data_IF_225769137611
#
_entry.id   IF_225769137611
#
_cell.length_a   1.000
_cell.length_b   1.000
_cell.length_c   1.000
_cell.angle_alpha   90.00
_cell.angle_beta   90.00
_cell.angle_gamma   90.00
#
_symmetry.space_group_name_H-M   'P 1'
#
loop_
_entity.id
_entity.type
_entity.pdbx_description
1 polymer ?
#
# COMPACT_ATOMS: atom_id res chain seq x y z
N UNK A 1 -12.24 23.28 16.77
CA UNK A 1 -13.19 22.48 16.18
C UNK A 1 -13.03 21.39 14.94
N UNK A 2 -11.21 21.52 14.71
CA UNK A 2 -10.66 20.31 13.96
C UNK A 2 -10.40 18.83 14.69
N UNK A 3 -10.49 18.64 16.10
CA UNK A 3 -10.25 17.61 16.81
C UNK A 3 -10.97 16.91 17.29
N UNK A 4 -12.49 17.61 17.14
CA UNK A 4 -13.46 16.86 17.70
C UNK A 4 -13.96 15.87 16.42
N UNK A 5 -13.62 16.54 14.96
CA UNK A 5 -14.26 15.65 13.89
C UNK A 5 -12.85 14.10 13.87
N UNK A 6 -11.78 14.70 14.37
CA UNK A 6 -10.82 13.06 13.78
C UNK A 6 -11.37 12.56 15.31
N UNK A 7 -11.47 12.50 16.58
CA UNK A 7 -11.80 12.10 17.88
C UNK A 7 -13.18 10.60 17.36
N UNK A 8 -14.25 11.77 16.90
CA UNK A 8 -15.35 10.46 16.47
C UNK A 8 -15.13 9.85 15.38
N UNK A 9 -14.28 10.29 14.73
CA UNK A 9 -13.35 9.57 12.97
C UNK A 9 -12.76 7.93 13.61
N UNK A 10 -12.26 8.38 14.86
CA UNK A 10 -11.40 6.82 15.68
C UNK A 10 -12.10 6.66 16.49
N UNK A 11 -13.65 6.73 16.96
CA UNK A 11 -14.36 5.73 17.78
C UNK A 11 -15.07 5.13 16.83
N UNK A 12 -15.79 5.72 15.92
CA UNK A 12 -16.35 4.85 14.39
C UNK A 12 -15.19 3.78 13.57
N UNK A 13 -14.31 3.51 14.10
CA UNK A 13 -13.64 3.28 13.12
C UNK A 13 -13.31 2.39 13.99
N UNK A 14 -12.44 2.29 15.70
CA UNK A 14 -12.79 0.98 16.78
C UNK A 14 -14.02 0.79 16.58
N UNK A 15 -15.28 1.11 17.14
CA UNK A 15 -16.78 0.43 16.51
C UNK A 15 -16.91 -0.19 15.64
N UNK A 16 -16.21 -0.35 14.01
CA UNK A 16 -16.37 -0.85 13.28
C UNK A 16 -15.64 -2.07 13.47
N UNK A 17 -16.54 -3.89 13.35
CA UNK A 17 -15.94 -4.58 14.06
C UNK A 17 -15.49 -5.38 13.17
N UNK A 18 -14.20 -4.97 12.21
CA UNK A 18 -12.92 -5.17 12.03
C UNK A 18 -11.92 -5.36 12.94
N UNK A 19 -11.81 -6.75 12.98
CA UNK A 19 -11.17 -7.53 14.20
C UNK A 19 -9.68 -7.00 14.28
N UNK A 20 -9.02 -6.80 12.84
CA UNK A 20 -7.50 -6.58 12.50
C UNK A 20 -7.04 -4.82 13.03
N UNK A 21 -7.86 -3.66 13.10
CA UNK A 21 -8.00 -2.71 13.76
C UNK A 21 -7.68 -2.16 15.16
N UNK A 22 -7.60 -3.93 16.01
CA UNK A 22 -7.66 -3.61 17.63
C UNK A 22 -6.30 -3.30 18.02
N UNK A 23 -5.07 -4.08 17.05
CA UNK A 23 -3.89 -3.67 17.63
C UNK A 23 -3.18 -2.94 17.12
N UNK A 24 -3.87 -1.89 16.38
CA UNK A 24 -3.19 -0.68 16.33
C UNK A 24 -3.37 0.49 17.79
N UNK A 25 -1.47 0.94 17.85
CA UNK A 25 -1.31 1.61 18.93
C UNK A 25 -2.34 3.45 18.47
N UNK A 26 -2.60 3.70 19.20
CA UNK A 26 -3.36 4.79 19.62
C UNK A 26 -2.62 5.76 18.86
N UNK A 27 -1.48 6.01 19.23
CA UNK A 27 -0.59 6.85 18.87
C UNK A 27 -0.63 7.09 17.27
N UNK A 28 -0.06 5.47 16.74
CA UNK A 28 0.12 5.61 15.55
C UNK A 28 -0.64 5.73 14.49
N UNK A 29 -2.21 5.20 14.74
CA UNK A 29 -3.04 5.50 13.94
C UNK A 29 -3.40 6.86 13.83
N UNK A 30 -3.73 8.24 15.05
CA UNK A 30 -3.39 9.42 14.93
C UNK A 30 -2.30 10.17 14.21
N UNK A 31 -1.36 9.64 14.12
CA UNK A 31 -0.77 9.99 13.35
C UNK A 31 -0.58 9.65 11.84
N UNK A 32 -0.95 8.40 11.95
CA UNK A 32 -1.66 7.89 10.20
C UNK A 32 -2.40 8.91 9.68
N UNK A 33 -3.58 9.18 10.32
CA UNK A 33 -4.78 10.20 9.84
C UNK A 33 -4.55 11.48 9.78
N UNK A 34 -3.20 11.54 10.74
CA UNK A 34 -2.85 13.32 10.53
C UNK A 34 -2.07 13.36 8.92
N UNK A 35 -1.17 12.14 8.95
CA UNK A 35 -0.90 12.51 7.31
C UNK A 35 -1.93 12.08 5.90
N UNK A 36 -3.02 11.83 6.46
CA UNK A 36 -4.09 10.93 5.59
C UNK A 36 -4.57 12.51 4.99
N UNK A 37 -4.96 13.40 6.05
CA UNK A 37 -5.18 14.95 5.81
C UNK A 37 -4.28 15.70 5.35
N UNK A 38 -3.36 15.64 5.43
CA UNK A 38 -1.85 16.87 5.37
C UNK A 38 -1.24 16.36 4.11
N UNK A 39 -0.95 15.22 3.67
CA UNK A 39 0.05 14.94 2.68
C UNK A 39 -0.46 14.22 1.70
N UNK A 40 -1.43 12.89 2.08
CA UNK A 40 -1.91 12.39 0.62
C UNK A 40 -2.94 13.18 -0.20
N UNK A 41 -3.35 14.35 0.13
CA UNK A 41 -4.17 15.26 -1.01
C UNK A 41 -3.03 15.06 -2.23
N UNK A 42 -1.78 15.97 -1.88
CA UNK A 42 -0.51 16.04 -2.59
C UNK A 42 -0.35 14.93 -3.60
N UNK A 43 -0.43 14.01 -3.46
CA UNK A 43 -0.01 12.92 -4.38
C UNK A 43 -1.22 11.49 -4.58
N UNK A 44 -2.54 12.07 -3.95
CA UNK A 44 -3.86 11.04 -3.98
C UNK A 44 -4.07 10.46 -5.76
N UNK A 45 -4.38 11.95 -6.48
CA UNK A 45 -3.96 11.63 -7.94
C UNK A 45 -3.10 10.86 -8.77
N UNK A 46 -1.51 10.43 -8.22
CA UNK A 46 -0.77 9.69 -9.02
C UNK A 46 -1.33 8.43 -8.38
N UNK A 47 -1.39 8.07 -6.95
CA UNK A 47 -2.20 7.13 -6.57
C UNK A 47 -3.55 6.41 -8.06
N UNK A 48 -4.27 7.57 -7.55
CA UNK A 48 -5.55 7.13 -8.47
C UNK A 48 -5.04 6.71 -10.32
N UNK A 49 -4.47 6.96 -10.64
CA UNK A 49 -3.74 7.42 -11.90
C UNK A 49 -2.70 5.95 -12.08
N UNK A 50 -1.95 5.64 -11.21
CA UNK A 50 -1.39 4.26 -11.29
C UNK A 50 -1.74 2.54 -10.86
N UNK A 51 -3.12 2.95 -10.08
CA UNK A 51 -4.11 2.13 -9.75
C UNK A 51 -4.44 1.43 -11.08
N UNK A 52 -5.37 2.48 -11.57
CA UNK A 52 -6.02 2.31 -12.82
C UNK A 52 -5.15 2.14 -14.30
N UNK A 53 -3.67 2.27 -14.08
CA UNK A 53 -3.05 1.94 -14.86
C UNK A 53 -2.55 0.58 -14.95
N UNK A 54 -2.71 -0.01 -14.20
CA UNK A 54 -1.93 -0.86 -13.65
C UNK A 54 -2.90 -2.02 -12.91
N UNK A 55 -4.05 -1.91 -12.23
CA UNK A 55 -5.29 -2.43 -12.08
C UNK A 55 -4.95 -3.07 -10.64
N UNK A 56 -4.79 -2.16 -9.63
CA UNK A 56 -4.75 -2.11 -8.33
C UNK A 56 -5.16 -1.07 -7.89
N UNK A 57 -5.87 -1.37 -6.77
CA UNK A 57 -6.68 -0.60 -5.94
C UNK A 57 -5.49 0.61 -5.48
N UNK A 58 -5.95 2.16 -6.11
CA UNK A 58 -4.98 3.12 -5.29
C UNK A 58 -4.72 3.19 -4.13
N UNK A 59 -5.60 2.82 -2.74
CA UNK A 59 -5.38 2.83 -1.64
C UNK A 59 -4.53 1.73 -1.05
N UNK A 60 -4.72 0.90 -1.82
CA UNK A 60 -3.44 -0.31 -1.56
C UNK A 60 -2.23 0.30 -1.55
N UNK A 61 -2.09 1.15 -3.36
CA UNK A 61 -0.70 1.62 -3.44
C UNK A 61 -0.44 2.80 -2.43
N UNK A 62 -1.19 3.54 -1.83
CA UNK A 62 -1.36 4.61 -0.78
C UNK A 62 -0.49 3.76 0.81
N UNK A 63 -1.28 2.95 1.00
CA UNK A 63 -0.81 1.84 1.93
C UNK A 63 0.64 1.37 1.90
N UNK A 64 0.87 1.10 0.82
CA UNK A 64 2.62 0.60 0.68
C UNK A 64 2.99 1.79 0.75
N UNK A 65 3.22 3.00 -0.27
CA UNK A 65 3.88 3.95 -0.18
C UNK A 65 3.87 4.37 1.25
N UNK A 66 2.81 4.56 2.14
CA UNK A 66 2.89 4.98 3.75
C UNK A 66 4.17 4.14 4.16
N UNK A 67 3.93 2.59 3.82
CA UNK A 67 4.71 1.83 4.91
C UNK A 67 5.97 1.59 4.21
N UNK A 68 6.48 2.13 3.33
CA UNK A 68 7.66 2.58 2.63
C UNK A 68 8.35 3.96 3.37
N UNK A 69 7.79 5.04 2.66
CA UNK A 69 8.40 6.11 3.42
C UNK A 69 7.58 7.21 4.20
N UNK A 70 6.15 6.79 4.29
CA UNK A 70 5.36 7.80 4.98
C UNK A 70 5.03 9.16 4.18
N UNK A 71 4.94 8.77 2.73
CA UNK A 71 4.74 9.56 1.82
C UNK A 71 6.01 10.55 1.44
N UNK A 72 6.84 10.55 1.76
CA UNK A 72 8.68 11.06 1.49
C UNK A 72 8.48 10.87 0.09
N UNK A 73 8.86 12.06 -0.63
CA UNK A 73 9.19 11.18 -2.08
C UNK A 73 10.79 11.59 -2.15
N UNK A 74 11.54 12.25 -1.04
CA UNK A 74 12.84 12.74 -1.03
C UNK A 74 13.71 11.25 -0.51
N UNK A 75 12.92 10.25 0.28
CA UNK A 75 13.17 9.02 1.49
C UNK A 75 14.42 8.29 0.50
N UNK A 76 15.22 8.20 1.50
CA UNK A 76 16.60 7.62 1.34
C UNK A 76 16.99 6.34 2.44
N UNK A 77 17.42 5.42 1.73
CA UNK A 77 17.68 3.94 2.94
C UNK A 77 18.91 4.76 3.00
N UNK A 78 19.73 3.66 3.71
CA UNK A 78 21.35 3.85 4.17
C UNK A 78 21.87 2.85 2.79
N UNK A 79 21.16 2.05 2.64
CA UNK A 79 21.28 0.77 1.15
C UNK A 79 21.08 1.52 -0.08
N UNK A 80 20.64 2.68 0.33
CA UNK A 80 20.43 3.28 -1.70
C UNK A 80 19.10 2.69 -2.09
N UNK A 81 17.71 1.98 -1.39
CA UNK A 81 16.48 2.35 -1.84
C UNK A 81 16.26 3.80 -1.66
N UNK A 82 15.35 4.58 -2.84
CA UNK A 82 15.16 5.50 -2.65
C UNK A 82 13.10 5.92 -3.13
N UNK A 83 12.64 6.84 -2.62
CA UNK A 83 11.74 7.65 -3.20
C UNK A 83 10.24 7.24 -2.25
N UNK A 84 9.57 7.58 -2.86
CA UNK A 84 7.94 7.41 -2.58
C UNK A 84 7.59 5.79 -2.38
N UNK A 85 8.13 4.76 -2.43
CA UNK A 85 7.83 3.60 -3.29
C UNK A 85 9.20 2.60 -2.90
N UNK A 86 10.23 3.51 -2.33
CA UNK A 86 11.25 2.62 -2.20
C UNK A 86 12.28 1.78 -2.61
N UNK A 87 12.13 2.09 -4.14
CA UNK A 87 12.70 1.10 -4.99
C UNK A 87 13.94 1.14 -4.79
N UNK A 88 15.02 0.00 -5.35
CA UNK A 88 16.07 -0.19 -5.62
C UNK A 88 16.34 0.42 -7.35
N UNK A 89 17.60 0.56 -7.60
CA UNK A 89 17.96 0.88 -8.62
C UNK A 89 17.68 0.31 -9.71
N UNK A 90 17.88 -1.12 -9.66
CA UNK A 90 17.52 -2.22 -11.08
C UNK A 90 16.16 -2.48 -10.19
N UNK A 91 15.44 -2.06 -9.87
CA UNK A 91 13.90 -2.40 -9.71
C UNK A 91 13.26 -0.91 -10.17
N UNK A 92 13.52 -0.10 -10.04
CA UNK A 92 13.83 1.30 -10.78
C UNK A 92 13.90 1.35 -12.51
N UNK A 93 14.96 0.54 -13.04
CA UNK A 93 15.16 0.09 -14.12
C UNK A 93 14.72 -0.28 -14.78
N UNK A 94 14.20 -1.43 -14.32
CA UNK A 94 13.32 -2.58 -14.47
C UNK A 94 11.97 -2.16 -15.01
N UNK A 95 11.36 -1.28 -13.85
CA UNK A 95 9.65 -0.86 -14.09
C UNK A 95 10.04 0.99 -15.06
N UNK A 96 11.03 0.94 -15.72
CA UNK A 96 10.88 2.65 -15.89
C UNK A 96 10.99 3.69 -15.92
N UNK A 97 11.70 3.41 -14.68
CA UNK A 97 11.40 5.11 -13.60
C UNK A 97 12.84 5.33 -13.48
N UNK A 98 12.96 6.74 -14.33
CA UNK A 98 14.23 7.57 -14.50
C UNK A 98 14.50 8.30 -13.26
N UNK A 99 13.80 8.79 -12.44
CA UNK A 99 14.15 9.42 -11.28
C UNK A 99 13.33 9.14 -10.36
N UNK A 100 13.66 8.11 -9.41
CA UNK A 100 13.31 7.84 -8.00
C UNK A 100 12.42 8.81 -6.99
N UNK A 101 13.34 9.89 -7.24
CA UNK A 101 12.43 11.26 -6.38
C UNK A 101 11.05 11.49 -6.78
N UNK A 102 11.05 11.90 -8.25
CA UNK A 102 9.58 11.84 -8.68
C UNK A 102 8.36 10.97 -8.20
N UNK A 103 7.88 11.84 -7.18
CA UNK A 103 6.51 10.87 -6.68
C UNK A 103 6.27 10.30 -7.54
N UNK A 104 5.73 10.86 -8.82
CA UNK A 104 5.08 10.41 -9.80
C UNK A 104 5.40 8.97 -10.67
N UNK A 105 6.99 9.39 -11.12
CA UNK A 105 7.19 7.80 -11.40
C UNK A 105 7.87 6.78 -10.63
N UNK A 106 7.91 7.12 -9.17
CA UNK A 106 8.19 6.53 -8.16
C UNK A 106 6.76 5.51 -7.71
N UNK A 107 5.50 6.30 -7.73
CA UNK A 107 4.38 5.39 -7.54
C UNK A 107 3.97 4.77 -8.62
N UNK A 108 3.93 4.87 -9.93
CA UNK A 108 3.98 4.16 -10.98
C UNK A 108 5.10 2.84 -11.38
N UNK A 109 6.03 3.33 -11.09
CA UNK A 109 7.07 2.22 -11.32
C UNK A 109 6.65 1.07 -10.00
N UNK A 110 6.19 1.64 -8.25
CA UNK A 110 5.83 0.75 -7.33
C UNK A 110 4.52 -0.12 -7.36
N UNK A 111 3.84 0.59 -8.44
CA UNK A 111 2.66 0.05 -8.77
C UNK A 111 2.50 -1.18 -9.70
N UNK A 112 3.51 -0.63 -10.87
CA UNK A 112 3.46 -2.05 -11.97
C UNK A 112 4.80 -3.02 -11.13
N UNK A 113 5.65 -2.82 -10.02
CA UNK A 113 6.27 -3.58 -9.44
C UNK A 113 5.23 -4.74 -8.79
N UNK A 114 4.33 -4.10 -7.71
CA UNK A 114 3.34 -4.88 -6.84
C UNK A 114 2.39 -5.79 -7.65
N UNK A 115 2.12 -4.88 -9.01
CA UNK A 115 0.98 -6.00 -9.81
C UNK A 115 1.89 -6.65 -11.01
N UNK A 116 3.24 -6.66 -10.81
CA UNK A 116 4.16 -8.30 -11.30
C UNK A 116 4.29 -9.27 -11.02
N UNK A 117 4.95 -8.74 -9.38
CA UNK A 117 4.92 -9.72 -8.51
C UNK A 117 3.15 -10.57 -7.98
N UNK A 118 1.91 -9.81 -7.71
CA UNK A 118 0.90 -10.31 -7.91
C UNK A 118 0.56 -11.11 -9.06
N UNK A 119 0.84 -10.85 -10.23
CA UNK A 119 0.75 -11.95 -11.61
C UNK A 119 2.25 -13.04 -11.36
N UNK A 120 2.61 -12.94 -11.16
CA UNK A 120 3.74 -13.97 -10.92
C UNK A 120 3.31 -15.19 -10.37
N UNK A 121 2.15 -15.28 -9.00
CA UNK A 121 1.92 -15.90 -8.32
C UNK A 121 0.51 -16.61 -8.73
N UNK A 122 0.08 -17.75 -8.34
CA UNK A 122 -0.44 -19.02 -8.71
C UNK A 122 -1.94 -18.23 -9.54
N UNK A 123 -2.60 -18.20 -10.59
CA UNK A 123 -3.99 -17.83 -10.66
C UNK A 123 -5.49 -18.32 -10.15
N UNK A 124 -5.03 -19.17 -9.08
CA UNK A 124 -6.06 -20.33 -8.83
C UNK A 124 -5.80 -19.54 -7.12
N UNK A 125 -4.67 -18.85 -6.82
CA UNK A 125 -4.55 -18.35 -5.59
C UNK A 125 -5.49 -17.35 -5.42
N UNK A 126 -6.60 -17.63 -4.83
CA UNK A 126 -7.42 -16.41 -3.76
C UNK A 126 -7.37 -15.07 -3.32
N UNK A 127 -7.77 -14.18 -3.10
CA UNK A 127 -7.51 -12.92 -2.77
C UNK A 127 -8.61 -13.18 -1.25
N UNK A 128 -8.15 -12.67 -0.19
CA UNK A 128 -6.96 -11.80 -0.47
C UNK A 128 -5.87 -12.58 -0.17
N UNK A 129 -5.66 -13.53 -0.17
CA UNK A 129 -4.31 -14.27 0.63
C UNK A 129 -3.06 -14.04 -0.79
N UNK A 130 -3.59 -14.22 -2.18
CA UNK A 130 -2.61 -13.56 -3.42
C UNK A 130 -2.23 -12.40 -3.15
N UNK A 131 -2.95 -11.50 -2.49
CA UNK A 131 -2.88 -9.98 -2.40
C UNK A 131 -1.47 -9.70 -1.12
N UNK A 132 -1.62 -10.83 -0.03
CA UNK A 132 -0.84 -10.45 1.06
C UNK A 132 0.67 -11.50 0.89
N UNK A 133 0.58 -12.09 -0.07
CA UNK A 133 2.10 -12.87 -0.55
C UNK A 133 2.50 -12.08 -1.56
N UNK A 134 1.53 -11.29 -2.25
CA UNK A 134 2.26 -10.17 -2.80
C UNK A 134 3.31 -9.14 -2.20
N UNK A 135 2.87 -8.76 -1.25
CA UNK A 135 3.05 -7.82 -0.24
C UNK A 135 4.40 -8.42 0.19
N UNK A 136 4.35 -9.42 0.66
CA UNK A 136 5.46 -10.36 1.36
C UNK A 136 6.44 -10.24 0.34
N UNK A 137 5.89 -10.54 -1.10
CA UNK A 137 7.16 -10.97 -1.88
C UNK A 137 7.65 -9.27 -1.97
N UNK A 138 7.28 -8.42 -2.32
CA UNK A 138 7.54 -6.84 -2.22
C UNK A 138 8.57 -6.49 -1.13
N UNK A 139 8.30 -6.97 -0.50
CA UNK A 139 9.44 -6.56 1.14
C UNK A 139 10.35 -7.78 1.12
N UNK A 140 10.01 -8.83 1.10
CA UNK A 140 11.29 -9.72 1.46
C UNK A 140 11.60 -10.50 0.20
N UNK A 141 11.07 -10.33 -0.77
CA UNK A 141 11.27 -10.98 -2.08
C UNK A 141 10.85 -12.22 -2.50
N UNK A 142 10.24 -11.96 -3.71
CA UNK A 142 9.79 -13.52 -4.30
C UNK A 142 10.14 -14.85 -4.17
N UNK A 143 11.45 -15.02 -4.20
CA UNK A 143 12.31 -16.22 -3.86
C UNK A 143 11.60 -16.91 -2.55
N UNK A 144 12.23 -15.95 -1.84
CA UNK A 144 11.50 -16.34 0.04
C UNK A 144 10.43 -17.18 0.07
N UNK A 145 8.60 -16.09 -0.82
CA UNK A 145 7.71 -16.35 -0.57
C UNK A 145 7.75 -18.07 -0.99
N UNK A 146 8.10 -17.73 -2.24
CA UNK A 146 7.78 -19.64 -2.72
C UNK A 146 8.38 -20.57 -2.30
N UNK A 147 9.58 -20.05 -1.82
CA UNK A 147 9.98 -21.06 -0.64
C UNK A 147 8.98 -21.68 0.32
N UNK A 148 8.62 -20.29 1.27
CA UNK A 148 7.62 -20.96 2.29
C UNK A 148 6.71 -21.77 1.49
N UNK A 149 5.97 -21.18 0.48
CA UNK A 149 4.98 -22.02 0.05
C UNK A 149 5.36 -23.65 -0.10
N UNK A 150 6.73 -24.02 -1.03
CA UNK A 150 6.97 -24.78 -1.19
C UNK A 150 7.21 -25.59 0.30
N UNK A 151 7.45 -25.31 1.40
CA UNK A 151 7.71 -25.97 2.81
C UNK A 151 6.41 -26.23 3.38
N UNK A 152 5.60 -25.33 2.87
CA UNK A 152 4.22 -25.48 3.51
C UNK A 152 3.51 -26.97 2.93
N UNK A 153 3.56 -27.09 1.66
CA UNK A 153 3.34 -28.17 0.82
C UNK A 153 3.64 -29.19 0.99
N UNK A 154 5.00 -29.38 1.28
CA UNK A 154 5.63 -30.76 1.59
C UNK A 154 5.50 -31.08 2.87
N UNK A 155 5.05 -30.12 4.09
CA UNK A 155 4.68 -30.00 5.30
C UNK A 155 3.04 -30.49 5.38
N UNK A 156 2.31 -30.94 3.87
CA UNK A 156 0.50 -31.13 3.95
C UNK A 156 0.27 -29.69 4.43
N UNK A 157 0.66 -28.87 4.85
CA UNK A 157 -0.37 -27.76 5.29
C UNK A 157 -0.59 -26.91 3.78
N UNK A 158 -1.62 -25.75 3.88
CA UNK A 158 -2.26 -25.21 2.92
C UNK A 158 -1.33 -24.52 2.40
N UNK A 159 -0.81 -24.32 1.90
CA UNK A 159 0.77 -23.40 1.11
C UNK A 159 -0.67 -21.83 0.30
N UNK A 160 -1.60 -22.04 0.20
CA UNK A 160 -2.60 -20.51 -0.51
C UNK A 160 -3.23 -20.11 0.63
N UNK A 161 -3.22 -20.44 2.05
CA UNK A 161 -3.59 -19.87 3.32
C UNK A 161 -2.44 -18.64 3.80
N UNK A 162 -2.24 -17.48 3.86
CA UNK A 162 -1.60 -16.70 4.20
C UNK A 162 -1.42 -17.00 5.69
N UNK A 163 -2.35 -17.06 6.58
CA UNK A 163 -1.86 -17.24 8.41
C UNK A 163 -0.82 -18.53 8.19
N UNK A 164 -1.26 -19.52 7.59
CA UNK A 164 -0.02 -20.93 7.77
C UNK A 164 1.03 -20.91 6.76
N UNK A 165 0.89 -20.19 5.51
CA UNK A 165 2.65 -19.48 5.16
C UNK A 165 3.30 -18.81 6.26
N UNK A 166 2.55 -18.00 6.88
CA UNK A 166 3.45 -17.30 7.86
C UNK A 166 4.47 -17.82 8.70
N UNK A 167 3.95 -19.09 9.12
CA UNK A 167 4.67 -20.24 9.79
C UNK A 167 6.19 -20.38 9.05
N UNK A 168 5.50 -20.85 7.74
CA UNK A 168 7.26 -21.57 6.93
C UNK A 168 7.71 -20.43 6.51
N UNK A 169 7.72 -18.85 6.53
CA UNK A 169 8.16 -17.89 6.45
C UNK A 169 9.30 -17.43 7.43
N UNK A 170 8.96 -18.15 8.58
CA UNK A 170 9.39 -17.52 9.86
C UNK A 170 10.76 -18.91 10.01
N UNK A 171 10.10 -20.49 9.55
CA UNK A 171 10.79 -21.56 9.59
C UNK A 171 12.12 -21.25 9.04
N UNK A 172 12.17 -20.45 7.92
CA UNK A 172 12.83 -20.11 6.97
C UNK A 172 13.78 -19.56 7.21
N UNK A 173 13.88 -19.09 8.51
CA UNK A 173 15.11 -18.20 8.96
C UNK A 173 15.81 -18.42 10.13
N UNK A 174 15.34 -19.89 10.81
CA UNK A 174 15.26 -20.29 12.00
C UNK A 174 16.74 -21.35 11.54
N UNK A 175 16.49 -21.70 10.39
CA UNK A 175 17.34 -22.68 9.65
C UNK A 175 17.22 -23.90 9.87
N UNK A 176 15.45 -24.21 9.84
CA UNK A 176 15.30 -25.42 10.45
C UNK A 176 15.45 -26.62 8.88
N UNK A 177 16.27 -26.86 8.72
CA UNK A 177 16.67 -27.45 7.53
C UNK A 177 15.97 -28.68 7.01
N UNK A 178 14.80 -27.56 5.71
CA UNK A 178 14.35 -28.31 5.10
C UNK A 178 14.93 -27.66 3.32
N UNK A 179 15.96 -27.91 3.17
CA UNK A 179 16.38 -27.24 1.71
C UNK A 179 15.39 -28.19 0.81
N UNK A 180 14.80 -27.14 0.15
CA UNK A 180 13.93 -27.69 -1.65
C UNK A 180 15.33 -28.21 -2.27
N UNK A 181 14.72 -29.26 -3.42
CA UNK A 181 15.80 -29.62 -4.02
C UNK A 181 16.34 -28.74 -5.03
N UNK A 182 17.29 -28.21 -5.36
CA UNK A 182 18.53 -27.49 -5.99
C UNK A 182 17.77 -27.35 -7.33
N UNK A 183 17.02 -27.93 -7.98
CA UNK A 183 16.76 -27.93 -9.35
C UNK A 183 15.78 -26.67 -9.82
N UNK A 184 14.69 -26.16 -8.89
CA UNK A 184 14.22 -25.18 -10.07
C UNK A 184 14.66 -23.58 -8.77
N UNK A 185 15.15 -23.71 -7.92
CA UNK A 185 16.12 -22.42 -7.32
C UNK A 185 16.71 -21.58 -8.83
N UNK A 186 17.33 -22.20 -9.35
CA UNK A 186 18.52 -21.59 -10.65
C UNK A 186 17.64 -20.71 -11.61
N UNK A 187 16.72 -20.92 -11.67
CA UNK A 187 15.77 -20.13 -12.99
C UNK A 187 15.12 -18.86 -11.98
N UNK A 188 14.95 -18.96 -10.84
CA UNK A 188 14.72 -17.40 -9.60
C UNK A 188 15.99 -16.47 -9.21
N UNK A 189 16.87 -17.22 -9.67
CA UNK A 189 17.90 -16.77 -8.99
C UNK A 189 18.76 -15.01 -9.27
N UNK A 190 18.01 -14.74 -10.90
CA UNK A 190 17.65 -13.62 -11.73
C UNK A 190 17.09 -12.60 -10.96
N UNK A 191 16.27 -12.46 -10.31
CA UNK A 191 15.38 -11.75 -9.35
C UNK A 191 16.69 -11.33 -8.29
N UNK A 192 17.70 -11.20 -8.15
CA UNK A 192 18.50 -10.63 -7.19
C UNK A 192 18.21 -8.83 -6.80
N UNK A 193 17.06 -8.89 -6.27
CA UNK A 193 16.26 -7.93 -5.48
C UNK A 193 17.27 -7.97 -4.28
N UNK A 194 18.29 -6.72 -4.40
CA UNK A 194 19.23 -6.64 -3.39
C UNK A 194 18.24 -6.03 -1.11
N UNK A 195 18.48 -7.34 -0.75
CA UNK A 195 17.83 -7.98 0.26
C UNK A 195 18.69 -6.89 1.41
N UNK A 196 19.56 -6.33 1.12
CA UNK A 196 20.16 -5.42 2.24
C UNK A 196 19.35 -4.16 2.68
N UNK A 197 18.52 -3.88 1.68
CA UNK A 197 18.12 -2.62 1.72
C UNK A 197 16.75 -1.94 2.59
N UNK A 198 16.11 -2.71 2.94
CA UNK A 198 15.00 -2.79 3.77
C UNK A 198 15.16 -2.42 5.59
N UNK A 199 16.63 -2.52 6.15
CA UNK A 199 16.49 -2.83 7.38
C UNK A 199 16.22 -1.26 8.17
N UNK A 200 16.19 -0.39 7.05
CA UNK A 200 16.62 1.14 7.85
C UNK A 200 15.33 2.09 8.49
N UNK A 201 14.09 2.16 7.95
CA UNK A 201 12.56 2.94 7.66
C UNK A 201 12.26 2.83 8.90
N UNK A 202 11.79 1.34 9.83
CA UNK A 202 11.01 1.27 10.87
C UNK A 202 11.34 1.24 12.19
N UNK A 203 12.41 1.48 12.18
CA UNK A 203 13.41 0.79 13.81
C UNK A 203 13.64 2.00 14.64
N UNK A 204 12.75 2.46 15.51
CA UNK A 204 12.56 3.21 16.31
C UNK A 204 11.76 3.24 17.62
N UNK A 205 11.64 1.94 18.15
CA UNK A 205 11.38 1.52 19.64
C UNK A 205 12.14 0.54 19.80
N UNK A 206 13.34 0.73 20.48
CA UNK A 206 14.38 -0.28 21.21
C UNK A 206 13.57 -1.14 22.74
N UNK A 207 13.30 -2.40 22.27
CA UNK A 207 13.32 -3.04 23.61
C UNK A 207 14.17 -4.45 23.51
N UNK A 208 15.19 -4.69 24.48
CA UNK A 208 15.97 -5.71 24.27
C UNK A 208 15.62 -6.81 24.42
N UNK A 209 14.69 -7.50 23.43
CA UNK A 209 14.18 -8.36 23.02
C UNK A 209 14.22 -9.04 21.88
N UNK A 210 15.29 -7.76 21.13
CA UNK A 210 14.71 -8.09 19.62
C UNK A 210 16.24 -8.60 18.73
N UNK A 211 17.06 -9.66 19.25
CA UNK A 211 17.72 -10.54 19.09
C UNK A 211 17.31 -11.69 18.11
N UNK A 212 16.22 -11.72 17.73
CA UNK A 212 15.69 -12.79 17.13
C UNK A 212 14.61 -12.15 15.98
N UNK A 213 14.84 -10.74 15.32
CA UNK A 213 13.95 -10.24 14.51
C UNK A 213 14.66 -10.50 12.99
N UNK A 214 14.38 -11.52 12.29
CA UNK A 214 14.91 -12.14 11.20
C UNK A 214 14.17 -11.33 10.16
N UNK A 215 14.33 -11.41 8.91
CA UNK A 215 13.21 -10.97 7.66
C UNK A 215 12.38 -10.67 7.79
N UNK A 216 11.72 -12.41 7.79
CA UNK A 216 10.49 -12.83 7.75
C UNK A 216 9.16 -12.37 8.72
N UNK A 217 9.66 -11.94 9.97
CA UNK A 217 9.32 -11.50 10.78
C UNK A 217 8.68 -9.99 10.64
N UNK A 218 10.04 -9.58 9.98
CA UNK A 218 9.65 -7.76 9.21
C UNK A 218 8.58 -8.13 8.28
N UNK A 219 8.76 -8.72 7.53
CA UNK A 219 8.07 -9.19 5.86
C UNK A 219 6.37 -9.47 6.64
N UNK A 220 6.68 -10.36 7.37
CA UNK A 220 4.69 -10.30 8.17
C UNK A 220 4.28 -9.21 9.15
N UNK A 221 5.24 -8.75 9.72
CA UNK A 221 4.83 -6.97 9.74
C UNK A 221 4.00 -5.96 9.08
N UNK A 222 5.55 -6.09 8.39
CA UNK A 222 4.87 -5.36 6.80
C UNK A 222 3.69 -5.48 6.04
N UNK A 223 3.45 -6.40 5.64
CA UNK A 223 2.34 -6.90 5.42
C UNK A 223 1.19 -6.55 6.51
N UNK A 224 0.87 -7.00 7.68
CA UNK A 224 0.09 -6.96 8.50
C UNK A 224 -0.27 -4.95 9.00
N UNK A 225 0.85 -4.33 8.50
CA UNK A 225 0.82 -2.99 8.88
C UNK A 225 0.38 -2.17 7.64
N UNK A 226 0.66 -2.74 6.06
CA UNK A 226 -0.35 -2.20 5.04
C UNK A 226 -1.35 -2.56 4.60
N UNK A 227 -1.98 -3.50 5.07
CA UNK A 227 -3.09 -4.18 5.68
C UNK A 227 -3.71 -3.24 6.29
N UNK A 228 -3.35 -2.96 7.58
CA UNK A 228 -4.46 -1.62 8.60
C UNK A 228 -4.50 -0.62 7.62
N UNK A 229 -3.50 0.39 7.19
CA UNK A 229 -3.42 1.58 6.02
C UNK A 229 -4.71 1.61 5.44
N UNK A 230 -4.19 -0.16 4.79
CA UNK A 230 -5.18 -0.01 3.83
C UNK A 230 -6.59 -0.10 3.85
N UNK A 231 -7.07 -1.10 5.21
CA UNK A 231 -8.18 -0.80 5.41
C UNK A 231 -8.55 0.79 6.27
N UNK A 232 -7.89 1.41 6.89
CA UNK A 232 -8.48 2.69 7.47
C UNK A 232 -8.77 3.40 5.79
N UNK A 233 -7.98 3.70 4.92
CA UNK A 233 -8.08 4.10 3.60
C UNK A 233 -9.25 4.04 3.12
N UNK A 234 -9.42 3.01 2.63
CA UNK A 234 -10.72 2.56 2.55
C UNK A 234 -11.70 3.02 3.30
N UNK A 235 -12.13 2.44 4.61
CA UNK A 235 -13.38 3.10 5.21
C UNK A 235 -13.23 4.81 5.06
N UNK A 236 -11.99 5.50 5.55
CA UNK A 236 -11.83 6.62 5.13
C UNK A 236 -12.87 7.14 4.42
N UNK A 237 -12.39 6.61 2.47
CA UNK A 237 -12.53 7.11 1.19
C UNK A 237 -14.29 6.58 1.31
N UNK A 238 -15.01 5.86 1.53
CA UNK A 238 -16.33 5.76 2.06
C UNK A 238 -16.98 6.10 2.92
N UNK A 239 -16.36 6.78 3.83
CA UNK A 239 -16.97 7.68 5.09
C UNK A 239 -16.67 9.59 4.05
N UNK A 240 -16.08 9.55 3.62
CA UNK A 240 -15.97 11.03 3.00
C UNK A 240 -17.57 11.82 3.12
N UNK A 241 -17.69 13.02 3.48
CA UNK A 241 -19.10 13.34 3.26
C UNK A 241 -18.80 13.72 1.37
N UNK A 242 -19.37 13.13 0.31
CA UNK A 242 -19.42 13.64 -0.76
C UNK A 242 -19.33 14.85 -0.90
N UNK A 243 -18.35 15.69 -1.71
CA UNK A 243 -18.18 16.76 -2.57
C UNK A 243 -19.75 17.05 -3.09
N UNK A 244 -20.95 17.45 -2.39
CA UNK A 244 -22.07 18.41 -2.79
C UNK A 244 -21.70 18.90 -4.76
N UNK A 245 -22.16 18.51 -5.73
CA UNK A 245 -22.27 18.90 -6.97
C UNK A 245 -22.48 20.37 -6.75
N UNK A 246 -21.87 20.76 -7.09
CA UNK A 246 -22.10 22.51 -7.03
C UNK A 246 -23.07 23.08 -7.82
N UNK A 247 -24.25 23.52 -7.03
CA UNK A 247 -25.15 23.74 -7.24
C UNK A 247 -25.09 25.55 -8.05
N UNK A 248 -23.94 26.03 -8.74
CA UNK A 248 -23.71 27.02 -9.46
C UNK A 248 -23.86 26.78 -10.42
N UNK A 249 -23.73 25.25 -11.38
CA UNK A 249 -24.03 25.05 -12.46
C UNK A 249 -25.85 24.99 -13.22
N UNK A 250 -26.38 25.65 -12.51
CA UNK A 250 -27.80 25.81 -12.73
C UNK A 250 -28.55 26.78 -13.24
N UNK A 251 -27.39 28.13 -13.13
CA UNK A 251 -28.35 28.83 -13.89
C UNK A 251 -28.31 29.11 -15.55
N UNK A 252 -29.16 28.67 -15.73
CA UNK A 252 -29.79 29.05 -17.33
C UNK A 252 -29.72 30.65 -17.75
N UNK A 253 -28.81 30.68 -18.75
CA UNK A 253 -28.85 32.54 -19.16
C UNK A 253 -30.11 32.66 -20.18
N UNK A 254 -30.75 32.10 -20.18
CA UNK A 254 -32.22 32.35 -20.80
C UNK A 254 -33.59 32.72 -19.84
N UNK A 255 -33.42 34.07 -19.11
CA UNK A 255 -34.44 34.90 -19.40
C UNK A 255 -34.44 36.24 -18.95
N UNK A 256 -33.81 36.83 -20.22
CA UNK A 256 -34.23 38.01 -20.44
C UNK A 256 -34.31 38.43 -22.05
N UNK A 257 -35.77 38.26 -22.09
CA UNK A 257 -36.18 38.73 -23.61
C UNK A 257 -37.75 39.04 -22.91
N UNK A 258 -38.47 40.12 -22.74
CA UNK A 258 -39.61 40.60 -22.99
C UNK A 258 -40.41 41.99 -22.41
N UNK A 259 -39.94 42.82 -22.09
CA UNK A 259 -41.07 43.92 -21.82
C UNK A 259 -40.73 45.50 -22.82
N UNK A 260 -41.03 45.26 -24.12
CA UNK A 260 -41.20 46.50 -24.56
C UNK A 260 -42.58 46.38 -25.04
N UNK A 261 -43.67 46.99 -24.22
CA UNK A 261 -44.66 47.90 -24.76
C UNK A 261 -44.76 49.22 -25.24
N UNK A 262 -44.56 49.41 -26.20
CA UNK A 262 -45.24 50.59 -27.17
C UNK A 262 -46.60 51.37 -26.19
N UNK A 263 -46.39 52.97 -25.88
CA UNK A 263 -47.85 53.20 -26.22
C UNK A 263 -47.12 54.59 -26.92
N UNK A 264 -47.64 54.61 -27.92
CA UNK A 264 -47.90 55.59 -29.14
C UNK A 264 -48.94 56.45 -28.52
N UNK A 265 -48.97 57.83 -28.85
CA UNK A 265 -49.95 58.55 -28.37
C UNK A 265 -50.33 60.37 -29.17
N UNK A 266 -50.79 60.27 -29.84
CA UNK A 266 -50.72 60.98 -30.74
C UNK A 266 -51.06 62.67 -30.69
N UNK A 267 -50.45 63.65 -30.52
CA UNK A 267 -50.96 64.94 -31.68
C UNK A 267 -49.93 65.84 -32.03
#
# INVERSE_FOLDING_TARGET
MRDVKSSGRMQALAESNQGHLWNFNYSEAKLFLHRVNKDLPDYRKYFEQAGKSHDVDWRLLAAIAHQESHWDPAATSPTGVRGMMMLTQTTAAEMGVVDRLSAEQSISGGARYYRRLYDLLPDDLPDPHKTWMALASYNLGRGHVLRARQLAENAGSDNNDWQQLREFILALENGTGVEPPRSDVARYTSDTVDTNAYTAVGANTQTSTDKLNGRGLEAIRYVDNVRRYYDMLVWISENEPGEKPDERSSKDPHDESNNDSSTTTLE
#
